data_IF_122744791589
#
_entry.id   IF_122744791589
#
_cell.length_a   1.000
_cell.length_b   1.000
_cell.length_c   1.000
_cell.angle_alpha   90.00
_cell.angle_beta   90.00
_cell.angle_gamma   90.00
#
_symmetry.space_group_name_H-M   'P 1'
#
loop_
_entity.id
_entity.type
_entity.pdbx_description
1 polymer ?
#
# COMPACT_ATOMS: atom_id res chain seq x y z
N UNK A 1 -10.48 14.13 -10.36
CA UNK A 1 -10.01 14.61 -11.68
C UNK A 1 -10.86 13.58 -12.72
N UNK A 2 -10.86 12.28 -12.75
CA UNK A 2 -11.35 11.42 -14.10
C UNK A 2 -12.54 10.55 -13.37
N UNK A 3 -12.66 10.31 -12.17
CA UNK A 3 -13.85 9.63 -11.47
C UNK A 3 -14.71 11.08 -11.10
N UNK A 4 -14.56 12.34 -10.72
CA UNK A 4 -15.47 13.16 -10.22
C UNK A 4 -16.30 13.33 -12.18
N UNK A 5 -15.79 13.38 -12.78
CA UNK A 5 -16.59 13.69 -14.21
C UNK A 5 -17.40 12.53 -14.48
N UNK A 6 -16.92 11.06 -13.85
CA UNK A 6 -17.43 10.47 -14.27
C UNK A 6 -18.97 10.20 -13.30
N UNK A 7 -18.72 10.67 -12.10
CA UNK A 7 -19.80 10.88 -11.03
C UNK A 7 -20.72 11.77 -11.64
N UNK A 8 -20.51 12.75 -12.14
CA UNK A 8 -21.26 14.07 -13.21
C UNK A 8 -22.50 12.71 -14.47
N UNK A 9 -21.26 12.47 -14.97
CA UNK A 9 -22.17 11.82 -16.20
C UNK A 9 -23.26 10.99 -15.65
N UNK A 10 -23.08 9.99 -14.53
CA UNK A 10 -23.51 8.41 -14.33
C UNK A 10 -24.65 9.54 -13.14
N UNK A 11 -24.89 10.41 -12.55
CA UNK A 11 -25.60 11.16 -11.52
C UNK A 11 -27.08 10.73 -12.11
N UNK A 12 -27.60 10.84 -13.45
CA UNK A 12 -29.16 10.98 -13.81
C UNK A 12 -29.56 9.39 -13.96
N UNK A 13 -28.48 8.24 -14.21
CA UNK A 13 -28.65 6.86 -14.21
C UNK A 13 -29.03 6.00 -12.93
N UNK A 14 -28.35 7.03 -12.33
CA UNK A 14 -27.96 5.86 -10.39
C UNK A 14 -29.39 5.70 -10.19
N UNK A 15 -30.89 5.92 -10.35
CA UNK A 15 -32.38 5.44 -9.83
C UNK A 15 -32.10 4.17 -10.42
N UNK A 16 -30.87 3.63 -11.65
CA UNK A 16 -31.12 2.40 -12.10
C UNK A 16 -30.15 1.43 -10.99
N UNK A 17 -30.88 0.73 -10.91
CA UNK A 17 -30.46 -0.30 -9.49
C UNK A 17 -28.72 -0.94 -10.10
N UNK A 18 -28.80 -0.99 -11.37
CA UNK A 18 -27.79 -1.78 -11.82
C UNK A 18 -26.86 -0.32 -11.83
N UNK A 19 -26.73 0.56 -12.31
CA UNK A 19 -25.77 1.58 -12.41
C UNK A 19 -25.61 1.89 -11.36
N UNK A 20 -26.35 2.45 -10.25
CA UNK A 20 -26.07 2.86 -8.95
C UNK A 20 -24.89 1.75 -7.87
N UNK A 21 -25.44 0.17 -8.02
CA UNK A 21 -24.93 -1.00 -7.82
C UNK A 21 -23.47 -0.71 -8.53
N UNK A 22 -23.21 -0.58 -9.17
CA UNK A 22 -21.74 -0.66 -10.21
C UNK A 22 -21.04 0.64 -9.94
N UNK A 23 -21.38 1.94 -9.55
CA UNK A 23 -20.63 3.12 -9.46
C UNK A 23 -20.38 2.98 -7.92
N UNK A 24 -21.09 2.60 -6.93
CA UNK A 24 -20.46 2.02 -5.58
C UNK A 24 -19.33 1.52 -5.45
N UNK A 25 -19.17 0.09 -6.28
CA UNK A 25 -18.27 -0.60 -6.34
C UNK A 25 -17.01 -0.14 -6.94
N UNK A 26 -17.09 1.08 -7.90
CA UNK A 26 -16.05 1.81 -8.75
C UNK A 26 -15.03 2.80 -7.61
N UNK A 27 -16.28 3.70 -6.57
CA UNK A 27 -15.84 4.80 -6.03
C UNK A 27 -15.41 3.98 -4.66
N UNK A 28 -15.51 2.26 -4.07
CA UNK A 28 -14.72 2.02 -3.17
C UNK A 28 -13.52 1.28 -3.45
N UNK A 29 -13.52 0.80 -4.88
CA UNK A 29 -12.26 0.30 -5.77
C UNK A 29 -11.02 1.67 -5.76
N UNK A 30 -11.99 3.05 -5.75
CA UNK A 30 -10.81 4.03 -6.31
C UNK A 30 -10.75 4.39 -4.71
N UNK A 31 -11.14 4.08 -3.71
CA UNK A 31 -11.19 4.58 -1.95
C UNK A 31 -9.48 3.84 -2.21
N UNK A 32 -10.18 2.02 -2.10
CA UNK A 32 -9.28 1.22 -1.93
C UNK A 32 -7.32 1.24 -2.64
N UNK A 33 -7.66 2.02 -3.86
CA UNK A 33 -6.80 2.34 -4.39
C UNK A 33 -5.80 3.15 -4.17
N UNK A 34 -6.54 4.73 -3.44
CA UNK A 34 -5.86 5.47 -2.91
C UNK A 34 -5.39 5.38 -1.67
N UNK A 35 -5.65 4.24 -0.81
CA UNK A 35 -5.19 3.37 0.87
C UNK A 35 -4.28 2.99 0.15
N UNK A 36 -3.74 1.90 -0.70
CA UNK A 36 -2.85 1.33 -0.66
C UNK A 36 -1.54 2.06 -1.76
N UNK A 37 -1.72 3.27 -2.83
CA UNK A 37 -0.85 3.82 -3.38
C UNK A 37 -0.61 4.57 -1.74
N UNK A 38 -1.08 5.45 -1.37
CA UNK A 38 -0.40 6.10 0.12
C UNK A 38 0.66 5.11 0.84
N UNK A 39 0.19 3.96 1.39
CA UNK A 39 0.64 3.04 1.90
C UNK A 39 2.09 2.59 0.70
N UNK A 40 1.84 2.33 -0.01
CA UNK A 40 3.29 1.66 -1.03
C UNK A 40 3.99 2.66 -0.93
N UNK A 41 3.65 4.01 -1.23
CA UNK A 41 4.86 5.05 -1.60
C UNK A 41 5.45 5.37 -0.33
N UNK A 42 4.79 5.29 0.70
CA UNK A 42 5.85 5.27 1.72
C UNK A 42 6.55 4.03 2.65
N UNK A 43 6.22 2.75 1.69
CA UNK A 43 6.80 1.97 1.73
C UNK A 43 8.22 1.97 0.95
N UNK A 44 8.21 2.05 -0.39
CA UNK A 44 8.96 3.10 -1.09
C UNK A 44 10.14 4.04 -0.45
N UNK A 45 9.65 4.98 -0.16
CA UNK A 45 10.53 6.10 0.62
C UNK A 45 11.65 5.40 1.57
N UNK A 46 10.43 4.13 2.59
CA UNK A 46 11.97 3.56 3.31
C UNK A 46 12.56 2.99 2.72
N UNK A 47 12.26 2.16 2.18
CA UNK A 47 12.95 1.33 1.27
C UNK A 47 14.40 2.03 0.61
N UNK A 48 14.29 3.38 -0.53
CA UNK A 48 14.61 3.92 -0.61
C UNK A 48 16.02 4.53 0.18
N UNK A 49 15.50 5.15 1.39
CA UNK A 49 16.01 5.70 2.50
C UNK A 49 17.43 4.55 3.42
N UNK A 50 16.27 3.32 3.52
CA UNK A 50 17.12 2.14 4.26
C UNK A 50 18.45 1.73 2.64
N UNK A 51 18.11 1.84 1.80
CA UNK A 51 19.01 1.94 0.74
C UNK A 51 20.47 2.74 0.74
N UNK A 52 19.94 4.02 0.82
CA UNK A 52 20.84 5.06 1.20
C UNK A 52 21.46 5.41 2.09
N UNK A 53 20.92 4.67 3.74
CA UNK A 53 21.87 4.05 4.64
C UNK A 53 23.14 3.40 4.90
N UNK A 54 23.20 2.49 3.66
CA UNK A 54 23.62 1.20 3.25
C UNK A 54 24.81 1.23 2.82
N UNK A 55 24.77 2.75 1.75
CA UNK A 55 25.86 3.22 0.90
C UNK A 55 26.35 2.31 -0.84
N UNK A 56 27.06 2.43 -0.86
CA UNK A 56 27.09 2.12 -2.48
C UNK A 56 27.16 0.48 -2.01
N UNK A 57 26.14 -0.76 -2.83
CA UNK A 57 26.11 -1.76 -2.84
C UNK A 57 26.38 -2.35 -1.57
N UNK A 58 25.51 -1.26 -0.46
CA UNK A 58 26.01 -2.08 0.98
C UNK A 58 26.76 -2.02 1.67
N UNK A 59 28.51 -1.89 1.22
CA UNK A 59 29.15 -1.27 1.47
C UNK A 59 29.83 -0.49 2.57
N UNK A 60 28.71 0.48 2.86
CA UNK A 60 28.94 1.30 3.85
C UNK A 60 29.93 2.73 3.19
N UNK A 61 30.18 2.66 1.83
CA UNK A 61 31.02 3.70 1.36
C UNK A 61 29.84 4.50 1.19
N UNK A 62 30.13 5.96 1.35
CA UNK A 62 28.99 7.53 1.08
C UNK A 62 27.71 6.89 1.62
N UNK A 63 27.65 6.00 2.97
CA UNK A 63 26.28 6.19 3.55
C UNK A 63 25.83 7.43 3.87
N UNK A 64 24.57 7.22 3.62
CA UNK A 64 23.66 8.48 4.38
C UNK A 64 23.19 8.19 5.93
N UNK A 65 22.67 9.31 6.84
CA UNK A 65 22.15 9.13 7.86
C UNK A 65 21.28 7.87 7.72
N UNK A 66 21.06 7.24 8.82
CA UNK A 66 20.17 5.70 9.28
C UNK A 66 18.38 6.49 9.77
N UNK A 67 18.08 5.86 9.19
CA UNK A 67 16.29 6.46 9.99
C UNK A 67 16.29 5.13 11.44
N UNK A 68 16.29 6.57 12.46
CA UNK A 68 16.33 5.62 13.89
C UNK A 68 15.34 4.76 14.02
N UNK A 69 13.72 5.26 13.48
CA UNK A 69 12.34 4.72 13.60
C UNK A 69 12.03 3.97 12.87
N UNK A 70 12.76 3.01 11.93
CA UNK A 70 12.35 2.54 11.17
C UNK A 70 11.38 1.36 11.77
N UNK A 71 11.81 0.71 12.68
CA UNK A 71 10.62 -0.07 13.65
C UNK A 71 9.53 0.32 13.67
N UNK A 72 9.49 1.28 13.62
CA UNK A 72 7.81 2.32 14.31
C UNK A 72 7.25 2.37 12.75
N UNK A 73 8.14 2.63 12.00
CA UNK A 73 7.47 2.59 10.56
C UNK A 73 7.11 1.69 10.11
N UNK A 74 7.47 0.57 10.10
CA UNK A 74 7.74 -0.87 9.80
C UNK A 74 6.26 -1.78 10.31
N UNK A 75 6.13 -1.23 11.82
CA UNK A 75 4.83 -2.11 12.48
C UNK A 75 3.77 -0.88 12.04
N UNK A 76 3.95 0.40 11.83
CA UNK A 76 2.89 1.27 11.45
C UNK A 76 2.18 0.81 10.30
N UNK A 77 3.43 0.32 9.13
CA UNK A 77 2.69 0.06 7.67
C UNK A 77 2.35 -1.51 7.55
N UNK A 78 2.26 -2.05 8.29
CA UNK A 78 1.98 -4.02 8.73
C UNK A 78 0.31 -3.61 9.41
N UNK A 79 0.33 -2.52 10.60
CA UNK A 79 -0.95 -2.28 10.84
C UNK A 79 -1.85 -1.62 10.16
N UNK A 80 -1.75 -0.74 9.38
CA UNK A 80 -2.25 0.04 8.17
C UNK A 80 -2.56 -1.38 7.33
N UNK A 81 -1.72 -2.38 6.67
CA UNK A 81 -2.14 -3.52 5.65
C UNK A 81 -3.04 -3.97 6.46
N UNK A 82 -3.09 -4.44 7.84
CA UNK A 82 -4.57 -5.67 8.38
C UNK A 82 -5.25 -4.83 8.51
N UNK A 83 -5.27 -3.73 8.95
CA UNK A 83 -6.60 -2.86 8.45
C UNK A 83 -7.24 -2.32 7.32
N UNK A 84 -6.66 -2.45 6.23
CA UNK A 84 -7.00 -2.19 5.23
C UNK A 84 -7.73 -3.46 5.05
N UNK A 85 -7.09 -4.66 4.72
CA UNK A 85 -7.29 -6.14 4.48
C UNK A 85 -8.73 -6.47 5.26
N UNK A 86 -8.77 -5.68 6.46
CA UNK A 86 -10.12 -6.05 7.57
C UNK A 86 -11.15 -5.42 7.07
N UNK A 87 -11.27 -3.73 6.55
CA UNK A 87 -12.09 -2.82 5.98
C UNK A 87 -12.69 -3.67 4.98
N UNK A 88 -11.81 -3.51 3.69
CA UNK A 88 -12.14 -4.02 2.29
C UNK A 88 -11.52 -5.58 1.69
N UNK A 89 -12.45 -6.61 2.30
CA UNK A 89 -12.04 -8.16 2.21
C UNK A 89 -12.24 -8.47 0.67
N UNK A 90 -13.27 -7.82 -0.08
CA UNK A 90 -13.77 -8.10 -1.52
C UNK A 90 -12.32 -7.76 -1.90
N UNK A 91 -11.03 -6.31 -1.54
CA UNK A 91 -10.44 -6.34 -2.52
C UNK A 91 -8.90 -6.82 -1.92
N UNK A 92 -8.64 -8.40 -1.39
CA UNK A 92 -8.11 -8.58 -0.49
C UNK A 92 -6.73 -8.99 -1.47
N UNK A 93 -7.13 -9.23 -2.54
CA UNK A 93 -5.48 -10.05 -3.54
C UNK A 93 -5.14 -8.99 -4.58
N UNK A 94 -5.73 -7.49 -4.49
CA UNK A 94 -5.20 -6.30 -4.71
C UNK A 94 -4.55 -5.77 -4.05
N UNK A 95 -4.71 -5.75 -2.74
CA UNK A 95 -4.07 -4.98 -1.48
C UNK A 95 -2.74 -5.92 -1.42
N UNK A 96 -3.48 -7.00 -1.34
CA UNK A 96 -2.11 -8.18 -1.07
C UNK A 96 -0.93 -7.91 -2.19
N UNK A 97 -1.38 -7.91 -3.40
CA UNK A 97 -0.35 -7.68 -4.34
C UNK A 97 0.68 -6.03 -4.68
N UNK A 98 -0.61 -5.07 -3.96
CA UNK A 98 0.50 -3.66 -3.64
C UNK A 98 0.98 -3.51 -2.18
N UNK A 99 0.33 -3.26 -1.59
CA UNK A 99 0.89 -3.23 0.15
C UNK A 99 1.63 -4.07 0.59
N UNK A 100 1.28 -5.71 0.89
CA UNK A 100 1.42 -6.78 1.47
C UNK A 100 2.85 -7.11 0.61
N UNK A 101 2.99 -6.97 -1.24
CA UNK A 101 4.30 -7.40 -1.58
C UNK A 101 5.06 -6.49 -1.31
N UNK A 102 4.48 -4.90 -1.10
CA UNK A 102 5.50 -3.70 -0.23
C UNK A 102 6.48 -4.05 1.11
N UNK A 103 5.52 -5.00 2.17
CA UNK A 103 6.00 -5.13 2.74
C UNK A 103 7.04 -5.81 2.91
N UNK A 104 7.16 -7.20 2.30
CA UNK A 104 7.78 -7.91 1.63
C UNK A 104 9.24 -7.53 1.01
N UNK A 105 8.91 -6.49 0.49
CA UNK A 105 10.41 -5.82 0.01
C UNK A 105 11.05 -5.20 0.65
N UNK A 106 10.20 -4.35 1.55
CA UNK A 106 10.94 -3.81 2.84
C UNK A 106 11.78 -4.32 3.43
N UNK A 107 11.49 -5.62 4.17
CA UNK A 107 11.53 -6.93 4.78
C UNK A 107 12.95 -6.88 3.88
N UNK A 108 13.01 -6.99 2.61
CA UNK A 108 14.63 -7.70 2.19
C UNK A 108 15.49 -6.42 2.64
N UNK A 109 15.34 -5.02 3.04
CA UNK A 109 15.91 -4.57 3.14
C UNK A 109 16.11 -4.08 5.12
N UNK A 110 15.47 -3.93 5.62
CA UNK A 110 15.20 -4.08 7.11
C UNK A 110 14.43 -5.04 8.14
N UNK A 111 14.80 -5.72 8.66
CA UNK A 111 14.27 -7.00 9.35
C UNK A 111 12.93 -6.83 10.44
N UNK A 112 11.87 -7.17 10.00
CA UNK A 112 11.05 -7.34 10.99
C UNK A 112 10.03 -8.04 10.93
N UNK A 113 8.77 -8.14 11.57
CA UNK A 113 8.16 -9.46 11.62
C UNK A 113 6.48 -8.71 11.49
N UNK A 114 5.33 -9.61 10.75
CA UNK A 114 4.43 -9.34 10.11
C UNK A 114 3.60 -10.08 9.86
N UNK A 115 2.15 -10.25 10.31
CA UNK A 115 1.26 -11.57 10.13
C UNK A 115 1.21 -11.93 9.25
N UNK A 116 1.46 -11.84 8.11
CA UNK A 116 1.22 -12.59 6.65
C UNK A 116 2.99 -12.24 5.68
N UNK A 117 3.94 -12.25 6.69
CA UNK A 117 5.36 -12.44 6.07
C UNK A 117 5.73 -13.70 5.54
N UNK A 118 4.93 -14.72 6.16
CA UNK A 118 5.21 -15.86 4.92
C UNK A 118 4.06 -16.26 4.09
N UNK A 119 3.80 -15.49 3.76
CA UNK A 119 2.90 -15.47 2.10
C UNK A 119 4.29 -15.07 1.35
N UNK A 120 4.60 -14.62 1.37
CA UNK A 120 6.00 -14.05 0.15
C UNK A 120 7.13 -14.42 -0.02
N UNK A 121 7.12 -15.91 0.31
CA UNK A 121 8.51 -16.76 0.81
C UNK A 121 8.48 -17.29 -0.63
N UNK A 122 7.95 -17.39 -2.12
CA UNK A 122 8.22 -17.83 -2.85
C UNK A 122 7.86 -16.18 -3.91
#
# INVERSE_FOLDING_TARGET
AELEKLTSIVQPYLHETAVGSKFSEVQEMMDVLYQCEDVRDHINELAELATRASGFMGTGFAAEEKVENMDDHAQLVAATYDKILAKHPSFKPKIEMTVGHGLAVLRQKHKFKFGSMHRYFF
#
